data_IF_750219612038
#
_entry.id   IF_750219612038
#
_cell.length_a   1.000
_cell.length_b   1.000
_cell.length_c   1.000
_cell.angle_alpha   90.00
_cell.angle_beta   90.00
_cell.angle_gamma   90.00
#
_symmetry.space_group_name_H-M   'P 1'
#
loop_
_entity.id
_entity.type
_entity.pdbx_description
1 polymer ?
#
# COMPACT_ATOMS: atom_id res chain seq x y z
N UNK A 1 22.51 -34.74 -20.00
CA UNK A 1 21.17 -34.54 -19.70
C UNK A 1 20.94 -33.31 -19.26
N UNK A 2 20.97 -32.42 -19.88
CA UNK A 2 21.32 -30.71 -19.81
C UNK A 2 19.42 -30.56 -18.95
N UNK A 3 20.07 -29.96 -17.66
CA UNK A 3 18.96 -29.36 -16.86
C UNK A 3 19.12 -27.82 -16.64
N UNK A 4 18.67 -27.31 -17.84
CA UNK A 4 18.20 -25.72 -17.97
C UNK A 4 17.51 -25.49 -16.22
N UNK A 5 18.52 -24.79 -15.49
CA UNK A 5 17.92 -23.85 -14.40
C UNK A 5 17.54 -22.45 -14.92
N UNK A 6 16.16 -23.01 -15.55
CA UNK A 6 15.61 -21.30 -15.93
C UNK A 6 15.33 -20.73 -14.86
N UNK A 7 15.99 -19.70 -14.80
CA UNK A 7 15.82 -18.43 -13.92
C UNK A 7 14.31 -18.08 -14.19
N UNK A 8 13.45 -18.63 -13.10
CA UNK A 8 12.01 -17.80 -13.52
C UNK A 8 12.41 -16.51 -12.66
N UNK A 9 13.04 -15.57 -13.25
CA UNK A 9 12.68 -13.94 -13.50
C UNK A 9 11.29 -13.88 -13.29
N UNK A 10 10.62 -14.13 -12.13
CA UNK A 10 9.06 -13.84 -12.24
C UNK A 10 9.88 -12.27 -11.72
N UNK A 11 9.38 -11.06 -12.89
CA UNK A 11 9.22 -9.72 -12.78
C UNK A 11 8.92 -9.57 -11.32
N UNK A 12 9.03 -9.73 -10.21
CA UNK A 12 8.42 -8.61 -9.03
C UNK A 12 8.60 -7.58 -9.36
N UNK A 13 7.28 -6.95 -9.37
CA UNK A 13 6.91 -5.84 -9.08
C UNK A 13 7.17 -4.91 -7.68
N UNK A 14 8.55 -3.93 -7.57
CA UNK A 14 8.62 -3.40 -6.47
C UNK A 14 8.82 -1.75 -6.88
N UNK A 15 7.74 -1.37 -5.52
CA UNK A 15 7.40 0.17 -5.33
C UNK A 15 8.13 0.15 -3.88
N UNK A 16 9.19 1.77 -3.90
CA UNK A 16 8.93 2.45 -2.45
C UNK A 16 8.08 3.40 -2.43
N UNK A 17 7.21 3.10 -1.36
CA UNK A 17 5.80 3.83 -0.91
C UNK A 17 6.08 4.83 0.08
N UNK A 18 5.99 6.54 -0.37
CA UNK A 18 6.15 7.68 0.40
C UNK A 18 5.51 7.58 1.73
N UNK A 19 4.88 6.73 2.44
CA UNK A 19 4.18 6.01 2.92
C UNK A 19 5.13 5.41 3.94
N UNK A 20 5.88 4.69 3.29
CA UNK A 20 6.49 3.14 4.04
C UNK A 20 7.94 2.98 2.59
N UNK A 21 8.77 4.55 3.45
CA UNK A 21 10.28 4.55 2.61
C UNK A 21 11.44 3.76 2.87
N UNK A 22 11.52 3.33 4.26
CA UNK A 22 12.39 1.94 4.70
C UNK A 22 12.83 1.15 3.74
N UNK A 23 11.23 0.52 3.47
CA UNK A 23 11.09 -0.97 2.88
C UNK A 23 10.60 -0.74 1.74
N UNK A 24 11.05 -1.45 0.80
CA UNK A 24 10.58 -1.56 -0.65
C UNK A 24 9.14 -2.68 -0.76
N UNK A 25 8.14 -2.24 -1.46
CA UNK A 25 6.91 -3.08 -1.24
C UNK A 25 7.08 -4.11 -2.59
N UNK A 26 6.80 -4.94 -2.52
CA UNK A 26 6.20 -6.19 -3.33
C UNK A 26 5.38 -6.55 -4.04
N UNK A 27 4.91 -6.61 -5.24
CA UNK A 27 3.24 -6.70 -5.77
C UNK A 27 3.27 -8.35 -5.53
N UNK A 28 2.02 -8.94 -4.87
CA UNK A 28 1.63 -10.27 -4.85
C UNK A 28 0.40 -10.42 -5.45
N UNK A 29 0.62 -11.16 -6.84
CA UNK A 29 -0.26 -11.40 -7.32
C UNK A 29 -1.71 -12.50 -7.05
N UNK A 30 -0.99 -13.41 -6.88
CA UNK A 30 -1.88 -14.53 -6.05
C UNK A 30 -1.77 -14.46 -4.75
N UNK A 31 -2.42 -14.89 -3.59
CA UNK A 31 -2.38 -15.72 -2.38
C UNK A 31 -1.60 -17.04 -2.38
N UNK A 32 -0.53 -17.42 -2.30
CA UNK A 32 -0.65 -18.59 -2.32
C UNK A 32 -1.41 -18.92 -0.83
N UNK A 33 -1.99 -19.76 -0.95
CA UNK A 33 -3.24 -20.04 -0.23
C UNK A 33 -2.54 -20.28 1.46
N UNK A 34 -3.57 -19.26 2.10
CA UNK A 34 -4.31 -19.80 3.45
C UNK A 34 -4.33 -18.04 4.58
N UNK A 35 -5.92 -17.78 4.17
CA UNK A 35 -7.02 -17.49 5.27
C UNK A 35 -6.49 -16.33 6.09
N UNK A 36 -5.30 -15.47 5.95
CA UNK A 36 -4.94 -14.38 6.71
C UNK A 36 -5.27 -13.27 6.12
N UNK A 37 -6.74 -12.92 6.71
CA UNK A 37 -7.70 -11.33 6.67
C UNK A 37 -6.49 -10.46 6.89
N UNK A 38 -5.98 -9.89 6.12
CA UNK A 38 -4.89 -8.61 5.82
C UNK A 38 -5.49 -7.49 5.86
N UNK A 39 -5.24 -6.23 6.15
CA UNK A 39 -6.20 -4.91 6.01
C UNK A 39 -5.02 -3.88 5.74
N UNK A 40 -5.57 -3.33 4.66
CA UNK A 40 -4.49 -1.93 3.58
C UNK A 40 -4.62 -0.96 4.88
N UNK A 41 -2.76 -0.89 4.55
CA UNK A 41 -2.66 0.74 5.95
C UNK A 41 -2.85 1.58 5.41
N UNK A 42 -3.12 1.74 3.95
CA UNK A 42 -3.96 2.88 3.21
C UNK A 42 -5.10 3.16 3.54
N UNK A 43 -6.00 2.48 3.50
CA UNK A 43 -7.72 2.88 2.96
C UNK A 43 -8.29 2.19 4.76
N UNK A 44 -7.77 0.96 4.78
CA UNK A 44 -7.87 0.33 6.17
C UNK A 44 -8.94 -0.80 5.78
N UNK A 45 -9.37 -1.02 4.47
CA UNK A 45 -10.35 -2.39 4.28
C UNK A 45 -9.67 -3.27 4.10
N UNK A 46 -10.23 -4.43 4.29
CA UNK A 46 -9.76 -5.31 3.96
C UNK A 46 -9.01 -5.98 2.66
N UNK A 47 -7.83 -6.68 2.88
CA UNK A 47 -6.87 -6.98 1.58
C UNK A 47 -7.04 -7.79 0.23
N UNK A 48 -7.44 -7.69 -0.98
CA UNK A 48 -7.67 -8.20 -1.67
C UNK A 48 -6.02 -8.39 -3.11
N UNK A 49 -6.14 -9.61 -3.35
CA UNK A 49 -4.99 -9.55 -4.26
C UNK A 49 -5.69 -9.12 -5.55
N UNK A 50 -4.82 -8.21 -6.26
CA UNK A 50 -3.47 -8.47 -6.18
C UNK A 50 -3.22 -6.99 -5.44
N UNK A 51 -1.80 -7.16 -4.41
CA UNK A 51 -1.67 -5.98 -3.83
C UNK A 51 0.27 -5.95 -3.34
N UNK A 52 0.49 -5.07 -2.71
CA UNK A 52 1.96 -4.75 -2.35
C UNK A 52 1.93 -5.29 -0.66
N UNK A 53 3.20 -5.25 -0.86
CA UNK A 53 3.39 -6.00 0.24
C UNK A 53 5.11 -6.11 0.93
N UNK A 54 5.20 -5.40 2.60
CA UNK A 54 6.60 -4.97 2.38
C UNK A 54 7.05 -6.72 2.79
N UNK A 55 7.96 -6.66 3.04
CA UNK A 55 8.77 -8.54 3.13
C UNK A 55 9.46 -8.92 5.02
N UNK A 56 9.70 -7.12 5.32
CA UNK A 56 10.11 -6.70 6.65
C UNK A 56 9.85 -6.00 7.60
N UNK A 57 8.14 -5.73 6.94
CA UNK A 57 7.46 -5.36 7.87
C UNK A 57 5.74 -6.04 7.86
N UNK A 58 4.83 -5.46 8.60
CA UNK A 58 3.30 -5.81 8.91
C UNK A 58 2.61 -4.76 7.54
N UNK A 59 3.03 -4.21 6.62
CA UNK A 59 2.97 -3.05 5.99
C UNK A 59 2.45 -3.72 4.32
N UNK A 60 0.64 -3.60 4.08
CA UNK A 60 0.38 -4.19 3.17
C UNK A 60 -0.55 -2.96 2.88
N UNK A 61 -0.56 -2.80 1.09
CA UNK A 61 -1.54 -2.13 0.65
C UNK A 61 -2.15 -2.53 -0.54
N UNK A 62 -3.33 -2.35 -0.75
CA UNK A 62 -4.05 -2.42 -2.45
C UNK A 62 -2.66 -1.74 -3.51
N UNK A 63 -2.86 -2.70 -4.87
CA UNK A 63 -2.45 -2.52 -5.49
C UNK A 63 -2.82 -0.60 -6.01
N UNK A 64 -3.92 -0.32 -5.80
CA UNK A 64 -4.66 0.83 -6.28
C UNK A 64 -4.86 1.72 -4.94
N UNK A 65 -4.36 1.82 -4.21
CA UNK A 65 -3.70 2.37 -2.87
C UNK A 65 -2.48 2.91 -2.90
N UNK A 66 -1.64 1.90 -3.57
CA UNK A 66 -0.30 1.75 -3.26
C UNK A 66 0.51 2.95 -4.35
N UNK A 67 -0.52 2.89 -5.67
CA UNK A 67 -0.43 3.67 -7.00
C UNK A 67 -1.20 4.86 -6.89
N UNK A 68 -2.03 5.11 -5.92
CA UNK A 68 -3.06 6.73 -5.46
C UNK A 68 -1.68 7.61 -5.44
N UNK A 69 -2.22 8.93 -6.48
CA UNK A 69 -1.75 9.96 -6.59
C UNK A 69 -1.77 10.43 -4.60
N UNK A 70 -0.29 11.05 -4.17
CA UNK A 70 -0.23 11.22 -2.85
C UNK A 70 -1.16 12.54 -2.95
N UNK A 71 -1.42 13.45 -3.75
CA UNK A 71 -2.26 14.76 -3.75
C UNK A 71 -2.99 14.93 -5.42
N UNK A 72 -4.31 15.14 -4.88
CA UNK A 72 -5.08 14.84 -6.01
C UNK A 72 -5.64 16.69 -5.72
N UNK A 73 -5.23 17.53 -6.81
CA UNK A 73 -5.61 19.01 -7.11
C UNK A 73 -6.93 19.07 -8.01
N UNK A 74 -7.76 20.14 -7.05
CA UNK A 74 -9.19 20.52 -7.97
C UNK A 74 -10.21 19.08 -7.58
N UNK A 75 -9.97 18.81 -6.54
CA UNK A 75 -11.42 17.57 -5.92
C UNK A 75 -12.41 18.66 -6.03
N UNK A 76 -14.03 17.72 -6.52
CA UNK A 76 -15.65 17.66 -6.92
C UNK A 76 -15.73 18.08 -5.61
N UNK A 77 -15.16 17.31 -4.51
CA UNK A 77 -16.19 17.56 -2.81
C UNK A 77 -15.42 18.82 -2.18
N UNK A 78 -14.13 19.09 -3.05
CA UNK A 78 -13.61 20.54 -2.29
C UNK A 78 -13.60 21.11 -3.10
N UNK A 79 -14.22 21.98 -3.95
CA UNK A 79 -13.93 23.21 -4.57
C UNK A 79 -13.34 24.19 -3.79
N UNK A 80 -13.85 24.25 -3.09
CA UNK A 80 -13.26 26.05 -2.39
C UNK A 80 -12.11 25.63 -2.10
N UNK A 81 -11.56 24.58 -1.99
CA UNK A 81 -10.11 24.21 -1.65
C UNK A 81 -9.04 23.69 -2.72
N UNK A 82 -9.70 24.52 -3.80
CA UNK A 82 -9.10 23.39 -5.20
C UNK A 82 -7.63 24.00 -5.44
N UNK A 83 -7.05 24.81 -4.71
CA UNK A 83 -5.33 25.59 -4.07
C UNK A 83 -4.62 24.71 -3.45
N UNK A 84 -5.54 24.34 -2.74
CA UNK A 84 -4.91 23.00 -1.17
C UNK A 84 -4.29 21.79 -2.14
N UNK A 85 -5.63 21.38 -2.63
CA UNK A 85 -5.15 20.39 -3.03
C UNK A 85 -5.70 19.03 -2.00
N UNK A 86 -6.15 17.93 -2.13
CA UNK A 86 -6.61 16.33 -1.60
C UNK A 86 -5.34 15.38 -0.77
N UNK A 87 -4.43 15.69 -0.08
CA UNK A 87 -3.10 15.16 -0.15
C UNK A 87 -4.08 13.61 0.88
N UNK A 88 -3.56 12.43 0.40
CA UNK A 88 -3.03 11.68 0.88
C UNK A 88 -2.86 11.36 2.50
N UNK A 89 -3.05 10.91 3.68
CA UNK A 89 -2.85 11.35 4.75
C UNK A 89 -2.23 9.71 5.18
N UNK A 90 -1.39 9.00 5.75
CA UNK A 90 -1.04 7.97 6.35
C UNK A 90 -2.40 7.69 7.32
N UNK A 91 -3.10 6.48 7.19
CA UNK A 91 -3.82 5.53 8.54
C UNK A 91 -2.74 6.16 9.64
N UNK A 92 -3.57 6.78 10.69
CA UNK A 92 -2.58 6.51 11.69
C UNK A 92 -2.17 5.42 12.45
N UNK A 93 -0.85 4.80 12.66
CA UNK A 93 -0.26 3.86 12.98
C UNK A 93 -1.64 3.36 14.64
N UNK A 94 -1.72 2.48 15.04
CA UNK A 94 -2.60 1.74 15.95
C UNK A 94 -1.76 1.85 17.21
N UNK A 95 -0.60 2.84 17.81
CA UNK A 95 -0.05 3.30 18.52
C UNK A 95 -0.80 3.82 19.26
N UNK A 96 -1.86 3.37 20.10
CA UNK A 96 -3.24 4.38 20.99
C UNK A 96 -2.95 5.35 21.39
N UNK A 97 -2.10 6.37 21.13
CA UNK A 97 -2.37 7.50 22.01
C UNK A 97 -3.52 8.49 21.81
N UNK A 98 -4.48 7.86 22.53
CA UNK A 98 -5.94 8.55 22.65
C UNK A 98 -5.55 10.02 23.28
N UNK A 99 -4.89 10.87 22.71
CA UNK A 99 -4.82 12.23 22.70
C UNK A 99 -6.00 12.85 23.45
N UNK A 100 -6.64 13.19 24.46
CA UNK A 100 -7.95 14.09 25.11
C UNK A 100 -7.25 15.39 24.39
N UNK A 101 -7.87 16.17 23.57
CA UNK A 101 -7.85 17.32 22.87
C UNK A 101 -8.43 18.26 24.03
N UNK A 102 -8.14 19.06 24.75
CA UNK A 102 -8.63 19.73 25.25
C UNK A 102 -8.96 21.31 24.78
#
# INVERSE_FOLDING_TARGET
MEMKNESHDKLVQRIQHPFHKEHSLVLVAEQSNEGLKTYCNGCGELLSTPCYTCIDCNYHLHKQCAEAPLSLPNHPLHPQHSRCGLFLRQRPDHSGVYGCAL
#
